data_IF_596180959128
#
_entry.id   IF_596180959128
#
_cell.length_a   1.000
_cell.length_b   1.000
_cell.length_c   1.000
_cell.angle_alpha   90.00
_cell.angle_beta   90.00
_cell.angle_gamma   90.00
#
_symmetry.space_group_name_H-M   'P 1'
#
loop_
_entity.id
_entity.type
_entity.pdbx_description
1 polymer ?
#
# COMPACT_ATOMS: atom_id res chain seq x y z
N UNK A 1 -16.01 -15.46 -35.73
CA UNK A 1 -16.39 -16.05 -34.10
C UNK A 1 -16.16 -14.44 -33.53
N UNK A 2 -16.79 -13.90 -33.35
CA UNK A 2 -17.14 -12.03 -32.24
C UNK A 2 -15.97 -12.72 -31.44
N UNK A 3 -14.85 -11.66 -31.38
CA UNK A 3 -13.90 -11.54 -30.14
C UNK A 3 -14.84 -10.46 -29.45
N UNK A 4 -15.80 -11.04 -27.95
CA UNK A 4 -16.08 -10.65 -26.99
C UNK A 4 -15.33 -9.73 -26.33
N UNK A 5 -15.27 -8.15 -26.43
CA UNK A 5 -14.74 -7.25 -26.12
C UNK A 5 -14.31 -7.95 -24.50
N UNK A 6 -13.07 -8.41 -24.14
CA UNK A 6 -12.79 -8.69 -22.33
C UNK A 6 -13.19 -7.48 -22.11
N UNK A 7 -13.99 -7.66 -20.79
CA UNK A 7 -14.14 -6.28 -20.34
C UNK A 7 -12.87 -6.32 -19.37
N UNK A 8 -12.54 -4.81 -18.98
CA UNK A 8 -11.18 -4.55 -18.47
C UNK A 8 -11.72 -5.13 -17.13
N UNK A 9 -10.70 -6.04 -17.07
CA UNK A 9 -10.34 -5.93 -15.71
C UNK A 9 -10.20 -5.21 -14.82
N UNK A 10 -10.72 -4.66 -13.59
CA UNK A 10 -10.84 -3.97 -12.17
C UNK A 10 -9.75 -4.16 -11.26
N UNK A 11 -9.08 -3.51 -10.88
CA UNK A 11 -7.93 -3.69 -9.85
C UNK A 11 -8.57 -3.52 -8.43
N UNK A 12 -8.04 -4.43 -7.74
CA UNK A 12 -8.67 -4.48 -6.33
C UNK A 12 -7.54 -4.26 -5.20
N UNK A 13 -7.85 -3.35 -4.95
CA UNK A 13 -6.94 -2.46 -3.57
C UNK A 13 -7.71 -2.54 -2.23
N UNK A 14 -6.39 -3.45 -1.53
CA UNK A 14 -6.80 -3.76 -0.28
C UNK A 14 -5.93 -2.34 0.54
N UNK A 15 -6.47 -1.71 1.53
CA UNK A 15 -5.46 -1.24 2.54
C UNK A 15 -5.56 -2.04 3.84
N UNK A 16 -4.68 -2.82 4.03
CA UNK A 16 -4.40 -4.01 5.14
C UNK A 16 -3.96 -2.58 6.17
N UNK A 17 -4.60 -2.41 7.71
CA UNK A 17 -4.30 -1.47 8.25
C UNK A 17 -4.84 -1.92 9.67
N UNK A 18 -3.83 -3.05 10.33
CA UNK A 18 -4.24 -2.98 11.91
C UNK A 18 -4.87 -1.76 12.94
N UNK A 19 -5.45 -2.26 13.52
CA UNK A 19 -5.83 -1.06 14.58
C UNK A 19 -4.72 -0.75 15.52
N UNK A 20 -4.83 0.42 16.08
CA UNK A 20 -3.90 0.79 17.01
C UNK A 20 -4.15 0.11 18.02
N UNK A 21 -4.47 -0.66 18.70
CA UNK A 21 -4.99 -0.74 20.32
C UNK A 21 -3.95 -2.40 20.14
N UNK A 22 -4.10 -3.13 18.90
CA UNK A 22 -4.02 -4.42 18.40
C UNK A 22 -2.04 -4.40 18.06
N UNK A 23 -1.64 -3.48 17.34
CA UNK A 23 -0.55 -3.55 16.75
C UNK A 23 0.11 -1.89 16.77
N UNK A 24 -0.23 -1.06 17.53
CA UNK A 24 0.28 0.62 18.03
C UNK A 24 0.91 0.92 16.93
N UNK A 25 0.70 0.49 15.59
CA UNK A 25 0.88 1.02 14.17
C UNK A 25 -0.30 0.97 13.48
N UNK A 26 -0.53 2.33 13.45
CA UNK A 26 -1.89 2.01 12.12
C UNK A 26 -2.03 3.17 11.30
N UNK A 27 -2.28 3.45 10.11
CA UNK A 27 -3.08 4.44 9.96
C UNK A 27 -4.61 5.08 10.10
N UNK A 28 -4.11 6.35 10.83
CA UNK A 28 -5.51 6.55 11.89
C UNK A 28 -6.63 7.09 10.63
N UNK A 29 -6.14 7.70 9.41
CA UNK A 29 -7.40 8.16 8.54
C UNK A 29 -7.60 7.18 7.19
N UNK A 30 -7.15 5.83 7.47
CA UNK A 30 -7.16 4.51 6.30
C UNK A 30 -9.07 4.65 5.54
N UNK A 31 -10.02 5.15 6.48
CA UNK A 31 -11.43 5.27 6.15
C UNK A 31 -11.52 6.22 5.08
N UNK A 32 -10.94 7.47 5.45
CA UNK A 32 -10.84 8.67 4.75
C UNK A 32 -10.35 8.54 3.91
N UNK A 33 -8.96 8.20 3.56
CA UNK A 33 -8.02 7.49 2.30
C UNK A 33 -9.09 6.46 1.71
N UNK A 34 -9.85 5.29 2.28
CA UNK A 34 -10.87 4.35 1.45
C UNK A 34 -11.45 5.42 0.79
N UNK A 35 -12.13 5.87 0.97
CA UNK A 35 -13.49 7.00 0.36
C UNK A 35 -12.85 8.01 -0.56
N UNK A 36 -11.61 8.32 -0.37
CA UNK A 36 -10.95 9.34 -1.11
C UNK A 36 -10.45 8.74 -2.33
N UNK A 37 -9.96 7.17 -2.07
CA UNK A 37 -9.72 6.41 -3.17
C UNK A 37 -10.95 5.95 -4.07
N UNK A 38 -12.23 5.37 -3.04
CA UNK A 38 -13.21 5.47 -3.70
C UNK A 38 -13.94 6.33 -4.71
N UNK A 39 -13.78 7.89 -3.94
CA UNK A 39 -14.52 8.62 -4.59
C UNK A 39 -13.23 9.13 -6.01
N UNK A 40 -12.40 8.74 -6.41
CA UNK A 40 -11.30 9.61 -7.60
C UNK A 40 -11.47 8.09 -8.75
N UNK A 41 -11.25 6.81 -7.77
CA UNK A 41 -11.63 5.75 -8.73
C UNK A 41 -12.82 4.84 -8.86
N UNK A 42 -13.53 4.93 -7.92
CA UNK A 42 -14.55 3.82 -7.96
C UNK A 42 -15.84 3.68 -9.22
N UNK A 43 -16.10 2.97 -8.94
CA UNK A 43 -17.26 2.58 -9.98
C UNK A 43 -18.28 3.17 -10.08
N UNK A 44 -18.58 4.46 -10.78
CA UNK A 44 -19.81 5.01 -10.97
C UNK A 44 -19.63 6.29 -11.42
N UNK A 45 -20.59 6.47 -12.90
CA UNK A 45 -21.80 6.56 -13.48
C UNK A 45 -21.77 6.37 -14.93
N UNK A 46 -20.21 6.37 -15.65
CA UNK A 46 -19.61 6.10 -16.81
C UNK A 46 -18.83 4.69 -16.94
N UNK A 47 -19.26 3.94 -16.87
CA UNK A 47 -18.77 2.63 -16.93
C UNK A 47 -17.54 2.48 -17.50
N UNK A 48 -16.69 3.21 -18.06
CA UNK A 48 -14.93 2.88 -18.80
C UNK A 48 -14.38 3.56 -18.37
N UNK A 49 -13.88 4.29 -17.01
CA UNK A 49 -13.00 5.05 -16.59
C UNK A 49 -11.85 3.84 -16.96
N UNK A 50 -10.84 4.40 -17.80
CA UNK A 50 -9.84 3.90 -17.59
C UNK A 50 -8.88 3.91 -16.02
N UNK A 51 -9.21 4.20 -15.06
CA UNK A 51 -8.99 4.46 -13.80
C UNK A 51 -9.88 3.76 -12.74
N UNK A 52 -10.97 2.77 -13.42
CA UNK A 52 -11.92 2.26 -12.17
C UNK A 52 -11.21 1.45 -11.16
N UNK A 53 -11.19 1.13 -10.27
CA UNK A 53 -10.58 0.31 -8.62
C UNK A 53 -11.77 -0.02 -7.81
N UNK A 54 -11.31 -1.15 -7.34
CA UNK A 54 -12.55 -1.32 -6.23
C UNK A 54 -11.59 -0.89 -4.84
N UNK A 55 -12.00 -0.76 -3.68
CA UNK A 55 -11.05 -0.66 -2.51
C UNK A 55 -11.80 -1.21 -1.42
N UNK A 56 -11.15 -1.91 -0.17
CA UNK A 56 -11.71 -2.47 1.05
C UNK A 56 -10.55 -1.93 2.03
N UNK A 57 -11.33 -1.97 3.41
CA UNK A 57 -10.44 -1.90 4.39
C UNK A 57 -10.40 -3.03 4.99
N UNK A 58 -9.19 -3.94 5.15
CA UNK A 58 -8.88 -4.73 5.96
C UNK A 58 -8.42 -4.70 7.35
N UNK A 59 -8.77 -4.98 8.67
CA UNK A 59 -8.59 -4.37 10.04
C UNK A 59 -7.50 -5.56 10.23
N UNK A 60 -7.62 -6.77 10.31
CA UNK A 60 -6.29 -7.83 10.90
C UNK A 60 -7.13 -9.25 9.98
N UNK A 61 -5.73 -9.41 9.60
CA UNK A 61 -5.97 -11.16 9.59
C UNK A 61 -5.81 -12.33 10.55
N UNK A 62 -5.38 -11.63 11.78
CA UNK A 62 -4.54 -12.57 13.17
C UNK A 62 -6.08 -13.56 13.43
N UNK A 63 -6.94 -13.90 13.39
CA UNK A 63 -8.16 -14.57 13.50
C UNK A 63 -8.14 -15.54 12.06
N UNK A 64 -7.83 -15.14 10.98
CA UNK A 64 -7.89 -16.25 9.75
C UNK A 64 -7.48 -17.16 9.75
N UNK A 65 -7.91 -18.50 8.96
CA UNK A 65 -7.16 -19.47 8.63
C UNK A 65 -6.08 -19.07 7.34
N UNK A 66 -5.20 -19.83 7.31
CA UNK A 66 -4.22 -19.29 5.97
C UNK A 66 -4.92 -19.80 4.89
N UNK A 67 -6.23 -20.43 4.64
CA UNK A 67 -6.64 -20.86 3.46
C UNK A 67 -7.00 -19.08 2.88
N UNK A 68 -7.90 -18.68 4.42
CA UNK A 68 -8.56 -17.54 4.37
C UNK A 68 -7.99 -16.34 3.87
N UNK A 69 -7.10 -16.21 4.41
CA UNK A 69 -5.93 -15.50 4.23
C UNK A 69 -5.16 -15.12 2.79
N UNK A 70 -4.43 -16.52 2.24
CA UNK A 70 -4.44 -16.50 0.93
C UNK A 70 -5.51 -16.10 0.12
N UNK A 71 -6.87 -16.41 -0.12
CA UNK A 71 -7.51 -16.31 -0.78
C UNK A 71 -7.60 -14.49 -0.86
N UNK A 72 -7.53 -14.12 0.33
CA UNK A 72 -8.00 -12.41 0.44
C UNK A 72 -6.58 -11.78 -0.29
N UNK A 73 -5.49 -11.97 -0.03
CA UNK A 73 -4.09 -11.65 -0.48
C UNK A 73 -4.03 -12.20 -1.86
N UNK A 74 -4.32 -13.53 -2.26
CA UNK A 74 -4.47 -13.65 -3.44
C UNK A 74 -4.98 -12.87 -4.90
N UNK A 75 -6.25 -11.99 -3.95
CA UNK A 75 -7.55 -11.20 -5.14
C UNK A 75 -7.10 -10.23 -4.75
N UNK A 76 -5.75 -9.63 -3.99
CA UNK A 76 -5.42 -7.99 -3.81
C UNK A 76 -4.24 -7.56 -5.38
N UNK A 77 -4.42 -6.96 -5.71
CA UNK A 77 -3.80 -6.06 -7.02
C UNK A 77 -2.91 -5.32 -6.71
N UNK A 78 -3.83 -4.06 -5.51
CA UNK A 78 -2.56 -3.16 -5.09
C UNK A 78 -2.85 -3.03 -3.50
N UNK A 79 -1.68 -3.42 -2.84
CA UNK A 79 -1.93 -3.45 -1.36
C UNK A 79 -1.22 -2.48 -1.08
N UNK A 80 -1.88 -1.69 -0.49
CA UNK A 80 -1.38 -0.29 0.96
C UNK A 80 -1.64 -0.65 2.51
N UNK A 81 -0.45 -0.26 2.95
CA UNK A 81 -0.28 -1.06 4.40
C UNK A 81 0.94 -0.50 5.33
N UNK A 82 0.18 0.18 6.21
CA UNK A 82 1.78 0.55 7.26
C UNK A 82 2.64 -0.39 7.41
N UNK A 83 4.12 -0.33 7.53
CA UNK A 83 4.95 -1.11 7.88
C UNK A 83 4.71 -1.69 9.13
N UNK A 84 5.13 -3.12 8.84
CA UNK A 84 4.32 -4.55 10.07
C UNK A 84 4.32 -5.85 9.62
N UNK A 85 4.25 -6.32 10.68
CA UNK A 85 4.42 -7.85 10.27
C UNK A 85 3.34 -8.75 9.50
N UNK A 86 2.31 -7.49 9.41
CA UNK A 86 1.12 -8.10 7.98
C UNK A 86 2.04 -8.39 6.53
N UNK A 87 3.36 -7.64 6.71
CA UNK A 87 3.51 -7.32 5.11
C UNK A 87 4.35 -8.65 4.49
N UNK A 88 4.28 -9.79 5.71
CA UNK A 88 4.74 -11.09 5.59
C UNK A 88 4.02 -11.78 4.24
N UNK A 89 2.91 -11.60 4.18
CA UNK A 89 2.08 -12.23 3.04
C UNK A 89 2.42 -11.60 1.93
N UNK A 90 2.91 -10.81 1.70
CA UNK A 90 3.78 -10.36 0.41
C UNK A 90 4.10 -10.92 -0.33
N UNK A 91 4.58 -12.42 -0.45
CA UNK A 91 4.52 -13.63 -1.57
C UNK A 91 3.54 -14.28 -1.96
N UNK A 92 2.10 -14.40 -1.18
CA UNK A 92 0.87 -14.61 -1.37
C UNK A 92 0.28 -13.77 -2.58
N UNK A 93 0.95 -12.21 -2.59
CA UNK A 93 -0.11 -11.96 -3.56
C UNK A 93 0.19 -12.24 -5.20
N UNK A 94 -0.59 -11.71 -5.96
CA UNK A 94 -0.28 -12.16 -7.88
C UNK A 94 0.65 -11.51 -8.40
N UNK A 95 1.28 -12.35 -8.92
CA UNK A 95 2.41 -11.41 -9.70
C UNK A 95 2.07 -10.18 -10.45
N UNK A 96 2.77 -9.21 -10.86
CA UNK A 96 2.45 -8.06 -11.22
C UNK A 96 1.49 -7.32 -10.42
N UNK A 97 1.09 -7.21 -9.48
CA UNK A 97 0.90 -6.59 -8.17
C UNK A 97 1.72 -5.24 -7.22
N UNK A 98 1.29 -4.57 -6.89
CA UNK A 98 2.20 -3.73 -6.60
C UNK A 98 1.58 -3.33 -5.16
N UNK A 99 2.98 -3.28 -3.86
CA UNK A 99 2.62 -2.86 -2.57
C UNK A 99 3.26 -1.27 -2.36
N UNK A 100 2.08 -0.73 -1.48
CA UNK A 100 2.28 0.67 -1.25
C UNK A 100 2.76 0.39 0.27
N UNK A 101 3.93 0.75 1.23
CA UNK A 101 4.15 0.70 2.20
C UNK A 101 4.35 2.07 3.01
N UNK A 102 3.78 2.45 3.96
CA UNK A 102 3.79 3.53 4.68
C UNK A 102 4.78 3.40 5.84
N UNK A 103 5.26 4.63 6.08
CA UNK A 103 6.48 4.22 7.02
C UNK A 103 6.45 5.56 8.08
N UNK A 104 6.02 5.59 8.90
CA UNK A 104 5.90 6.67 9.97
C UNK A 104 6.82 7.05 10.40
N UNK A 105 6.79 8.48 10.98
CA UNK A 105 7.96 9.45 11.90
C UNK A 105 8.88 8.31 12.52
N UNK A 106 10.01 8.70 11.95
CA UNK A 106 11.28 7.96 12.91
C UNK A 106 11.77 6.78 12.94
N UNK A 107 10.73 5.68 11.81
CA UNK A 107 11.10 4.86 11.26
C UNK A 107 10.97 4.18 10.15
N UNK A 108 12.20 4.67 8.96
CA UNK A 108 12.16 3.89 7.64
C UNK A 108 13.33 2.61 7.48
N UNK A 109 12.63 1.89 6.97
CA UNK A 109 13.45 0.87 7.00
C UNK A 109 12.98 -0.28 5.48
N UNK A 110 12.94 0.55 4.12
CA UNK A 110 12.23 0.41 2.89
C UNK A 110 12.61 -0.92 2.64
N UNK A 111 14.27 -1.55 2.72
CA UNK A 111 14.59 -2.76 2.01
C UNK A 111 14.19 -3.77 2.57
N UNK A 112 13.60 -3.48 4.07
CA UNK A 112 13.13 -4.79 4.30
C UNK A 112 12.06 -5.84 3.83
N UNK A 113 10.62 -5.49 3.52
CA UNK A 113 9.63 -5.82 2.70
C UNK A 113 10.01 -5.78 1.57
N UNK A 114 10.37 -4.30 0.59
CA UNK A 114 11.20 -4.33 -0.54
C UNK A 114 11.57 -5.20 -1.00
N UNK A 115 12.70 -6.23 -0.52
CA UNK A 115 13.62 -7.21 -1.07
C UNK A 115 12.38 -8.46 -0.40
N UNK A 116 11.06 -8.55 -0.18
CA UNK A 116 10.59 -9.64 -0.01
C UNK A 116 9.47 -9.43 -0.94
N UNK A 117 9.42 -8.19 -1.57
CA UNK A 117 8.25 -7.78 -2.58
C UNK A 117 8.94 -8.02 -4.00
N UNK A 118 10.40 -7.61 -4.51
CA UNK A 118 11.41 -8.04 -5.42
C UNK A 118 11.52 -9.47 -5.62
N UNK A 119 11.83 -10.17 -4.66
CA UNK A 119 11.94 -12.08 -4.53
C UNK A 119 10.61 -12.44 -5.15
N UNK A 120 9.41 -11.52 -4.91
CA UNK A 120 8.16 -12.53 -4.95
C UNK A 120 7.47 -11.74 -6.28
N UNK A 121 8.35 -10.63 -7.16
CA UNK A 121 7.75 -10.68 -8.37
C UNK A 121 6.55 -9.19 -8.24
N UNK A 122 6.59 -8.78 -6.79
CA UNK A 122 6.12 -7.72 -6.47
C UNK A 122 6.21 -6.44 -6.56
N UNK A 123 5.52 -5.74 -7.08
CA UNK A 123 5.96 -3.95 -7.47
C UNK A 123 6.16 -3.46 -5.95
N UNK A 124 6.91 -2.69 -5.48
CA UNK A 124 7.60 -2.06 -4.51
C UNK A 124 7.42 -0.43 -4.44
N UNK A 125 6.77 0.49 -3.53
CA UNK A 125 6.56 1.32 -3.48
C UNK A 125 7.09 1.63 -1.86
N UNK A 126 7.35 2.48 -1.18
CA UNK A 126 7.42 2.60 0.19
C UNK A 126 7.22 4.74 0.29
N UNK A 127 6.64 4.67 1.09
CA UNK A 127 6.23 6.28 1.36
C UNK A 127 6.58 6.69 3.11
N UNK A 128 7.15 7.29 3.04
CA UNK A 128 7.60 7.61 4.62
C UNK A 128 6.88 9.55 5.19
N UNK A 129 6.34 9.42 6.31
CA UNK A 129 5.51 10.30 6.38
C UNK A 129 6.28 11.20 7.35
N UNK A 130 7.26 11.03 7.75
CA UNK A 130 7.22 11.66 9.44
C UNK A 130 8.41 12.98 8.18
N UNK A 131 9.06 13.87 8.69
CA UNK A 131 9.43 15.15 8.63
C UNK A 131 9.01 17.06 8.35
N UNK A 132 7.87 16.65 8.68
CA UNK A 132 7.02 17.69 8.71
C UNK A 132 6.66 17.95 7.04
N UNK A 133 6.26 18.80 6.89
CA UNK A 133 5.41 19.20 5.03
C UNK A 133 6.69 19.03 4.09
N UNK A 134 6.23 17.74 3.22
CA UNK A 134 7.03 17.37 2.49
C UNK A 134 6.93 18.26 0.83
N UNK A 135 6.45 19.35 1.14
CA UNK A 135 6.58 20.64 0.09
C UNK A 135 8.03 21.33 -0.29
N UNK A 136 8.92 21.34 1.16
CA UNK A 136 10.11 21.84 0.70
C UNK A 136 11.44 21.06 0.93
N UNK A 137 12.07 21.52 0.28
CA UNK A 137 13.65 21.41 0.42
C UNK A 137 14.42 21.19 1.78
N UNK A 138 13.79 21.95 2.77
CA UNK A 138 13.80 21.99 4.21
C UNK A 138 13.74 20.46 4.40
N UNK A 139 12.45 19.94 4.17
CA UNK A 139 12.02 18.74 5.06
C UNK A 139 12.99 17.96 5.38
N UNK A 140 13.85 17.30 3.78
CA UNK A 140 15.01 16.29 3.84
C UNK A 140 16.01 16.50 4.80
N UNK A 141 16.26 17.36 5.39
CA UNK A 141 17.29 18.08 6.26
C UNK A 141 16.82 17.44 7.63
N UNK A 142 15.42 17.68 7.95
CA UNK A 142 14.76 17.02 8.89
C UNK A 142 14.12 15.56 9.10
N UNK A 143 14.24 14.58 7.92
CA UNK A 143 14.27 13.43 7.59
C UNK A 143 15.35 13.20 8.16
N UNK A 144 16.48 13.17 7.59
CA UNK A 144 17.84 12.66 7.98
C UNK A 144 18.08 12.75 9.85
N UNK A 145 18.01 14.01 10.32
CA UNK A 145 18.19 14.14 11.50
C UNK A 145 16.95 13.46 12.36
N UNK A 146 16.08 12.90 12.02
CA UNK A 146 14.66 12.54 12.66
C UNK A 146 15.09 10.80 12.93
N UNK A 147 15.23 10.06 11.90
CA UNK A 147 16.13 9.29 11.32
C UNK A 147 16.81 8.78 12.50
N UNK A 148 18.19 9.70 12.13
CA UNK A 148 19.34 9.35 13.21
C UNK A 148 18.90 9.32 14.34
N UNK A 149 18.28 9.81 15.55
CA UNK A 149 17.85 10.30 16.53
C UNK A 149 17.00 8.94 16.96
N UNK A 150 16.13 8.93 15.96
CA UNK A 150 15.09 7.51 16.15
C UNK A 150 15.46 6.09 16.37
N UNK A 151 16.44 5.98 14.75
CA UNK A 151 17.00 4.53 14.61
C UNK A 151 18.20 4.15 15.02
N UNK A 152 18.78 5.07 15.95
CA UNK A 152 20.57 4.79 16.82
C UNK A 152 20.63 3.90 17.73
N UNK A 153 19.13 3.48 18.49
CA UNK A 153 19.35 2.29 19.04
C UNK A 153 17.99 1.81 19.73
N UNK A 154 17.99 0.16 19.92
CA UNK A 154 17.10 -0.50 19.91
C UNK A 154 15.93 -0.15 20.58
N UNK A 155 15.96 0.79 21.75
CA UNK A 155 14.87 1.24 22.41
C UNK A 155 14.17 2.46 21.73
N UNK A 156 15.34 3.12 21.09
CA UNK A 156 14.11 4.59 20.83
C UNK A 156 13.63 3.69 19.00
N UNK A 157 14.16 2.93 18.63
CA UNK A 157 13.68 2.53 17.77
C UNK A 157 12.02 1.69 18.15
N UNK A 158 12.67 0.92 18.81
CA UNK A 158 10.98 0.49 19.21
C UNK A 158 10.04 0.89 20.07
N UNK A 159 10.07 2.61 20.54
CA UNK A 159 9.16 3.48 20.35
C UNK A 159 8.91 4.05 18.85
N UNK A 160 9.47 4.54 18.19
CA UNK A 160 9.43 4.80 16.68
C UNK A 160 8.55 4.12 16.07
N UNK A 161 8.88 2.49 16.54
CA UNK A 161 7.73 1.72 15.69
C UNK A 161 6.49 1.81 15.86
N UNK A 162 5.62 2.61 16.70
CA UNK A 162 4.24 2.46 17.78
C UNK A 162 4.09 4.12 17.40
N UNK A 163 4.74 4.71 16.42
CA UNK A 163 3.96 6.04 16.30
C UNK A 163 3.02 5.76 15.22
N UNK A 164 1.62 6.45 15.23
CA UNK A 164 0.90 6.39 14.54
C UNK A 164 1.07 7.54 13.39
N UNK A 165 0.34 6.84 12.07
CA UNK A 165 0.55 7.44 10.99
C UNK A 165 -0.89 8.14 10.00
N UNK A 166 -0.54 9.46 10.05
CA UNK A 166 -1.52 10.32 9.16
C UNK A 166 -1.13 10.19 7.83
N UNK A 167 -1.75 9.78 7.31
CA UNK A 167 -1.61 9.64 5.29
C UNK A 167 -1.80 10.33 4.84
N UNK A 168 -1.15 11.07 3.89
CA UNK A 168 -1.05 12.19 3.12
C UNK A 168 -2.44 11.56 1.91
N UNK A 169 -3.62 12.34 2.63
CA UNK A 169 -4.71 11.51 1.43
C UNK A 169 -3.75 11.98 0.01
N UNK A 170 -4.02 12.75 -0.54
CA UNK A 170 -3.92 13.09 -1.89
C UNK A 170 -2.64 12.49 -2.65
N UNK A 171 -1.41 12.88 -1.65
CA UNK A 171 -0.22 12.21 -1.91
C UNK A 171 -0.01 10.71 -2.12
N UNK A 172 -0.86 9.98 -1.38
CA UNK A 172 -1.17 8.35 -1.36
C UNK A 172 -2.79 8.29 -2.53
N UNK A 173 -3.40 9.17 -3.19
CA UNK A 173 -4.41 8.97 -3.76
C UNK A 173 -3.74 8.79 -5.29
N UNK A 174 -2.36 10.20 -5.48
CA UNK A 174 -2.03 10.43 -6.66
C UNK A 174 -1.14 8.83 -6.88
N UNK A 175 -0.26 8.42 -6.10
CA UNK A 175 0.37 7.06 -5.66
C UNK A 175 -0.45 5.83 -6.81
N UNK A 176 -1.54 6.05 -5.89
CA UNK A 176 -2.45 4.70 -6.35
C UNK A 176 -3.26 4.96 -8.02
N UNK A 177 -3.15 5.73 -8.45
CA UNK A 177 -3.78 6.64 -9.86
C UNK A 177 -2.36 5.85 -10.33
N UNK A 178 -1.12 6.08 -10.39
CA UNK A 178 0.17 5.12 -11.16
C UNK A 178 -0.01 4.10 -11.01
N UNK A 179 -0.29 3.47 -9.98
CA UNK A 179 -0.27 2.22 -9.77
C UNK A 179 -1.30 1.50 -10.54
N UNK A 180 -2.72 1.93 -10.44
CA UNK A 180 -3.76 1.50 -11.45
C UNK A 180 -3.39 1.85 -12.96
N UNK A 181 -2.72 3.07 -13.44
CA UNK A 181 -2.19 3.11 -14.58
C UNK A 181 -0.99 1.58 -15.08
N UNK A 182 -0.01 1.72 -14.40
CA UNK A 182 1.26 0.54 -14.57
C UNK A 182 0.32 -0.53 -14.62
N UNK A 183 -0.63 -1.31 -13.50
CA UNK A 183 -1.24 -2.53 -13.66
C UNK A 183 -2.41 -2.37 -14.82
N UNK A 184 -3.01 -1.74 -15.32
CA UNK A 184 -3.70 -1.90 -16.29
C UNK A 184 -2.58 -1.82 -17.71
N UNK A 185 -1.51 -1.17 -17.87
CA UNK A 185 -0.66 -1.98 -18.87
C UNK A 185 0.13 -3.44 -18.58
N UNK A 186 0.48 -3.72 -17.32
CA UNK A 186 0.85 -5.35 -17.45
C UNK A 186 -0.05 -5.89 -17.60
N UNK A 187 -1.42 -5.69 -17.46
CA UNK A 187 -2.56 -6.43 -18.11
C UNK A 187 -3.09 -6.36 -19.17
N UNK A 188 -2.90 -5.72 -19.92
CA UNK A 188 -2.59 -5.79 -21.57
C UNK A 188 -1.31 -6.73 -21.69
N UNK A 189 0.03 -6.88 -20.93
CA UNK A 189 0.92 -7.88 -21.77
C UNK A 189 0.84 -8.52 -21.33
N UNK A 190 0.20 -8.71 -20.22
CA UNK A 190 0.10 -10.25 -19.19
C UNK A 190 -0.47 -11.28 -20.27
N UNK A 191 -0.89 -11.06 -21.47
CA UNK A 191 -0.99 -11.98 -22.76
C UNK A 191 -0.01 -12.36 -23.07
N UNK A 192 1.15 -12.26 -22.97
CA UNK A 192 2.16 -12.70 -23.32
C UNK A 192 3.93 -12.77 -22.09
N UNK A 193 3.18 -11.94 -21.06
CA UNK A 193 4.73 -12.49 -20.15
C UNK A 193 4.14 -11.86 -18.73
N UNK A 194 3.37 -12.59 -18.14
CA UNK A 194 2.68 -13.09 -16.81
C UNK A 194 2.23 -14.13 -16.82
#
# INVERSE_FOLDING_TARGET
VDREAVKPAIPHITILNRDQESSGRSILNAEDLAEAIQEKFGRGTNGNSPLAATVEVVSHMDEWTFAQQFVKVSHTDILISPHGAQLTSLFLLPKCSSVLEIFGRGYYVPEFYGSLAASSGVRYQSLYTGGGDNSTSESKGNMTAELDYWMKSFETRSVARLFPICAPIDVIVDKVGEEIQLWNERMKDAKERC
#
